data_IF_072758132057
#
_entry.id   IF_072758132057
#
_cell.length_a   1.000
_cell.length_b   1.000
_cell.length_c   1.000
_cell.angle_alpha   90.00
_cell.angle_beta   90.00
_cell.angle_gamma   90.00
#
_symmetry.space_group_name_H-M   'P 1'
#
loop_
_entity.id
_entity.type
_entity.pdbx_description
1 polymer ?
#
# COMPACT_ATOMS: atom_id res chain seq x y z
N UNK A 1 18.67 -2.81 -20.25
CA UNK A 1 18.71 -3.88 -19.42
C UNK A 1 17.64 -4.96 -19.53
N UNK A 2 17.47 -5.83 -19.27
CA UNK A 2 16.20 -6.69 -19.23
C UNK A 2 15.20 -7.00 -18.24
N UNK A 3 14.15 -6.15 -18.16
CA UNK A 3 13.35 -6.57 -16.74
C UNK A 3 12.71 -7.82 -16.91
N UNK A 4 12.27 -7.86 -18.21
CA UNK A 4 11.24 -9.45 -17.82
C UNK A 4 11.94 -10.59 -17.78
N UNK A 5 12.91 -10.61 -16.59
CA UNK A 5 13.39 -11.78 -15.95
C UNK A 5 13.26 -11.97 -14.64
N UNK A 6 12.86 -10.59 -13.78
CA UNK A 6 12.89 -10.50 -12.48
C UNK A 6 12.07 -12.05 -11.98
N UNK A 7 10.78 -12.09 -12.35
CA UNK A 7 9.71 -13.11 -11.90
C UNK A 7 10.77 -14.23 -11.67
N UNK A 8 11.25 -14.64 -12.81
CA UNK A 8 11.80 -15.75 -12.94
C UNK A 8 13.09 -16.02 -12.00
N UNK A 9 13.96 -14.90 -12.43
CA UNK A 9 14.67 -15.14 -11.09
C UNK A 9 15.23 -15.31 -9.47
N UNK A 10 13.48 -14.49 -8.98
CA UNK A 10 12.96 -14.40 -7.79
C UNK A 10 12.77 -16.27 -7.44
N UNK A 11 11.88 -16.83 -8.23
CA UNK A 11 11.35 -18.21 -7.72
C UNK A 11 12.44 -18.94 -8.08
N UNK A 12 13.52 -18.89 -8.91
CA UNK A 12 14.66 -20.19 -8.74
C UNK A 12 15.79 -19.33 -7.70
N UNK A 13 15.40 -17.94 -7.01
CA UNK A 13 16.09 -18.14 -6.05
C UNK A 13 17.71 -17.14 -5.96
N UNK A 14 17.93 -16.66 -7.59
CA UNK A 14 19.05 -16.41 -7.91
C UNK A 14 18.89 -14.34 -7.59
N UNK A 15 17.74 -13.92 -7.56
CA UNK A 15 17.44 -13.23 -6.90
C UNK A 15 17.16 -12.16 -5.63
N UNK A 16 16.70 -11.65 -5.36
CA UNK A 16 15.97 -11.46 -3.77
C UNK A 16 15.09 -10.26 -4.25
N UNK A 17 14.36 -10.26 -3.24
CA UNK A 17 13.16 -9.22 -3.22
C UNK A 17 13.15 -8.86 -1.79
N UNK A 18 13.45 -7.73 -1.67
CA UNK A 18 13.03 -6.44 -0.76
C UNK A 18 11.77 -5.41 0.07
N UNK A 19 11.81 -5.77 1.08
CA UNK A 19 10.63 -5.17 1.61
C UNK A 19 11.02 -3.75 2.41
N UNK A 20 11.03 -2.26 1.97
CA UNK A 20 11.53 -0.92 3.10
C UNK A 20 10.42 -1.06 3.24
N UNK A 21 10.61 -0.74 5.31
CA UNK A 21 9.14 -0.84 5.89
C UNK A 21 8.30 -1.99 6.54
N UNK A 22 8.81 -2.25 7.95
CA UNK A 22 8.09 -4.11 8.03
C UNK A 22 7.40 -3.27 9.30
N UNK A 23 6.47 -2.98 8.74
CA UNK A 23 5.26 -1.90 9.78
C UNK A 23 4.28 -3.28 9.58
N UNK A 24 3.08 -2.83 9.87
CA UNK A 24 1.13 -3.47 9.43
C UNK A 24 1.22 -3.96 8.20
N UNK A 25 1.72 -3.10 7.43
CA UNK A 25 1.21 -3.20 5.89
C UNK A 25 2.76 -4.41 5.17
N UNK A 26 4.11 -3.93 5.40
CA UNK A 26 5.03 -4.75 5.05
C UNK A 26 5.55 -6.17 5.49
N UNK A 27 5.02 -6.01 7.08
CA UNK A 27 5.46 -7.31 7.68
C UNK A 27 4.74 -8.83 7.24
N UNK A 28 3.49 -8.35 7.00
CA UNK A 28 2.41 -9.73 6.32
C UNK A 28 2.94 -9.82 4.77
N UNK A 29 3.21 -8.66 4.45
CA UNK A 29 3.71 -8.96 2.81
C UNK A 29 5.28 -9.77 2.89
N UNK A 30 6.06 -9.71 3.37
CA UNK A 30 7.70 -9.82 3.52
C UNK A 30 7.27 -11.24 3.70
N UNK A 31 6.40 -11.79 5.10
CA UNK A 31 6.18 -13.35 5.51
C UNK A 31 5.56 -13.60 4.63
N UNK A 32 4.24 -13.74 3.67
CA UNK A 32 4.05 -13.90 2.41
C UNK A 32 4.97 -14.69 1.71
N UNK A 33 5.81 -13.43 1.08
CA UNK A 33 6.54 -13.58 -0.07
C UNK A 33 7.84 -14.96 0.42
N UNK A 34 7.91 -14.13 1.54
CA UNK A 34 9.38 -15.67 2.18
C UNK A 34 9.21 -16.88 2.47
N UNK A 35 7.53 -17.63 2.20
CA UNK A 35 7.10 -18.73 1.55
C UNK A 35 7.73 -19.15 0.19
N UNK A 36 7.90 -18.34 -0.49
CA UNK A 36 8.08 -18.72 -2.21
C UNK A 36 9.36 -18.21 -1.94
N UNK A 37 9.92 -16.94 -2.14
CA UNK A 37 11.05 -16.52 -2.71
C UNK A 37 12.04 -16.14 -1.59
N UNK A 38 13.79 -15.87 -1.75
CA UNK A 38 14.16 -15.03 -0.93
C UNK A 38 13.75 -13.41 -0.60
N UNK A 39 13.73 -13.18 0.71
CA UNK A 39 13.44 -11.92 0.98
C UNK A 39 14.12 -11.30 1.91
N UNK A 40 14.57 -9.81 1.87
CA UNK A 40 15.31 -9.31 2.48
C UNK A 40 14.14 -8.35 3.09
N UNK A 41 13.87 -8.33 4.77
CA UNK A 41 12.88 -7.18 5.42
C UNK A 41 13.93 -6.17 6.32
N UNK A 42 14.10 -4.94 5.21
CA UNK A 42 14.41 -3.72 6.05
C UNK A 42 13.47 -2.88 6.69
N UNK A 43 13.81 -2.19 7.54
CA UNK A 43 13.19 -1.18 8.83
C UNK A 43 14.34 -0.54 9.02
N UNK A 44 14.04 1.18 9.44
CA UNK A 44 15.29 2.32 10.03
C UNK A 44 15.03 1.13 11.22
N UNK A 45 14.17 1.34 11.60
CA UNK A 45 14.03 1.26 13.54
C UNK A 45 15.00 -0.21 14.13
N UNK A 46 15.97 -0.17 14.56
CA UNK A 46 16.41 -1.28 14.61
C UNK A 46 16.06 -2.39 16.34
N UNK A 47 15.48 -1.54 16.96
CA UNK A 47 14.89 -2.26 17.67
C UNK A 47 13.64 -3.11 17.40
N UNK A 48 12.93 -2.75 16.40
CA UNK A 48 11.45 -3.48 16.02
C UNK A 48 12.29 -4.61 14.97
N UNK A 49 13.43 -4.29 14.26
CA UNK A 49 14.33 -5.19 13.51
C UNK A 49 14.69 -6.66 14.78
N UNK A 50 15.14 -5.97 15.80
CA UNK A 50 15.78 -6.95 16.34
C UNK A 50 14.55 -7.70 17.30
N UNK A 51 13.44 -7.14 17.33
CA UNK A 51 12.48 -7.93 17.97
C UNK A 51 12.17 -9.10 17.22
N UNK A 52 12.03 -8.41 15.55
CA UNK A 52 11.64 -9.83 14.64
C UNK A 52 12.76 -10.85 14.41
N UNK A 53 13.96 -10.58 14.95
CA UNK A 53 15.11 -11.19 14.80
C UNK A 53 14.74 -12.55 16.06
N UNK A 54 14.01 -12.11 16.97
CA UNK A 54 14.03 -12.43 17.98
C UNK A 54 12.59 -13.58 18.15
N UNK A 55 12.06 -13.22 16.87
CA UNK A 55 10.77 -14.05 16.75
C UNK A 55 9.32 -13.32 17.31
N UNK A 56 9.71 -12.05 18.12
CA UNK A 56 8.55 -11.50 18.42
C UNK A 56 7.83 -10.50 17.39
N UNK A 57 6.84 -10.64 17.16
CA UNK A 57 5.92 -9.94 16.24
C UNK A 57 5.51 -8.38 16.82
N UNK A 58 6.06 -7.70 16.56
CA UNK A 58 6.22 -6.11 17.27
C UNK A 58 4.76 -5.53 16.70
N UNK A 59 3.99 -5.84 15.35
CA UNK A 59 3.05 -5.62 15.14
C UNK A 59 1.77 -5.94 15.29
N UNK A 60 1.18 -7.72 15.74
CA UNK A 60 0.69 -8.46 15.86
C UNK A 60 -0.57 -8.64 15.06
N UNK A 61 0.06 -8.84 13.75
CA UNK A 61 -0.44 -9.02 12.25
C UNK A 61 -0.09 -10.05 11.83
N UNK A 62 0.72 -10.64 12.48
CA UNK A 62 1.61 -11.86 11.56
C UNK A 62 1.52 -13.26 12.44
N UNK A 63 1.26 -12.64 14.08
CA UNK A 63 1.63 -13.87 15.37
C UNK A 63 2.63 -14.78 15.08
N UNK A 64 2.31 -16.08 15.26
CA UNK A 64 3.21 -17.20 15.29
C UNK A 64 4.32 -17.24 14.12
N UNK A 65 3.72 -16.85 13.06
CA UNK A 65 4.39 -16.63 11.94
C UNK A 65 6.19 -16.34 11.93
N UNK A 66 5.76 -15.12 12.67
CA UNK A 66 7.56 -14.70 12.73
C UNK A 66 8.28 -15.97 13.19
N UNK A 67 7.97 -16.64 13.75
CA UNK A 67 9.23 -18.17 14.58
C UNK A 67 9.97 -18.98 13.43
N UNK A 68 8.73 -18.90 12.36
CA UNK A 68 8.79 -20.17 11.36
C UNK A 68 9.29 -19.00 9.59
N UNK A 69 9.54 -17.53 9.77
CA UNK A 69 9.46 -17.20 8.62
C UNK A 69 10.89 -17.22 8.57
N UNK A 70 11.11 -17.40 7.23
CA UNK A 70 12.89 -17.24 6.48
C UNK A 70 12.78 -16.02 5.77
N UNK A 71 12.79 -14.55 6.16
CA UNK A 71 12.63 -13.22 6.58
C UNK A 71 14.17 -13.03 6.69
N UNK A 72 14.86 -12.35 6.28
CA UNK A 72 16.17 -11.94 6.62
C UNK A 72 16.41 -10.29 7.04
N UNK A 73 15.86 -10.12 8.59
CA UNK A 73 15.57 -9.06 8.72
C UNK A 73 16.60 -7.91 8.96
N UNK A 74 16.81 -6.76 8.59
CA UNK A 74 17.72 -5.99 8.66
C UNK A 74 17.97 -4.31 8.93
N UNK A 75 18.43 -3.68 9.64
CA UNK A 75 18.58 -1.90 9.76
C UNK A 75 19.36 -1.44 8.54
N UNK A 76 20.56 -2.58 7.97
CA UNK A 76 21.14 -1.94 7.14
C UNK A 76 20.85 -1.32 5.88
N UNK A 77 20.70 0.01 5.23
CA UNK A 77 20.29 -0.14 3.89
C UNK A 77 21.19 -0.44 2.87
N UNK A 78 22.63 -1.01 3.23
CA UNK A 78 23.24 -1.56 2.14
C UNK A 78 22.84 -3.08 1.48
N UNK A 79 22.11 -3.19 2.11
CA UNK A 79 21.64 -4.90 2.04
C UNK A 79 20.85 -4.75 0.46
N UNK A 80 19.74 -3.77 0.21
CA UNK A 80 19.22 -3.64 -0.42
C UNK A 80 19.42 -3.46 -1.90
N UNK A 81 21.02 -3.45 -2.20
CA UNK A 81 21.59 -3.39 -3.11
C UNK A 81 21.76 -5.33 -3.61
N UNK A 82 21.11 -5.83 -3.31
CA UNK A 82 21.30 -7.13 -2.80
C UNK A 82 19.60 -7.81 -4.06
N UNK A 83 18.78 -7.09 -3.78
CA UNK A 83 17.84 -7.20 -4.42
C UNK A 83 17.37 -6.58 -5.82
N UNK A 84 16.61 -7.03 -6.66
CA UNK A 84 16.32 -6.65 -8.15
C UNK A 84 14.72 -6.36 -7.94
N UNK A 85 14.07 -7.06 -7.01
CA UNK A 85 12.29 -6.38 -6.83
C UNK A 85 12.22 -5.56 -5.63
N UNK A 86 11.98 -4.59 -5.53
CA UNK A 86 11.81 -3.50 -3.81
C UNK A 86 10.41 -3.23 -3.45
N UNK A 87 9.66 -3.42 -2.58
CA UNK A 87 8.78 -2.79 -2.22
C UNK A 87 8.81 -2.13 -1.04
N UNK A 88 8.14 -0.89 -1.47
CA UNK A 88 7.89 0.36 -0.26
C UNK A 88 6.54 0.15 0.49
N UNK A 89 6.91 0.37 1.64
CA UNK A 89 5.44 -0.03 2.39
C UNK A 89 5.72 0.52 3.71
N UNK A 90 6.22 2.21 3.26
CA UNK A 90 6.56 3.02 4.82
C UNK A 90 4.76 3.89 4.92
N UNK A 91 5.12 4.12 6.28
CA UNK A 91 3.53 5.04 6.35
C UNK A 91 3.52 6.33 5.52
N UNK A 92 2.29 6.76 5.76
CA UNK A 92 2.05 7.99 5.44
C UNK A 92 0.78 8.75 5.86
N UNK A 93 1.46 9.46 7.23
CA UNK A 93 0.37 10.34 8.02
C UNK A 93 -0.19 11.29 7.39
N UNK A 94 -1.19 12.19 7.98
CA UNK A 94 -1.09 13.96 8.18
C UNK A 94 -1.11 14.31 9.21
N UNK A 95 -0.30 15.49 8.61
CA UNK A 95 -0.26 16.84 9.70
C UNK A 95 -1.12 17.29 10.32
N UNK A 96 -0.78 18.33 11.37
CA UNK A 96 -1.92 18.52 12.01
C UNK A 96 -2.83 19.99 11.30
N UNK A 97 -2.33 20.01 10.13
CA UNK A 97 -3.30 21.09 9.35
C UNK A 97 -4.16 19.19 8.28
N UNK A 98 -4.33 18.38 8.51
CA UNK A 98 -4.60 17.47 7.53
C UNK A 98 -3.95 17.49 6.57
N UNK A 99 -2.62 17.86 5.81
CA UNK A 99 -1.86 17.81 4.61
C UNK A 99 -1.43 16.66 4.85
N UNK A 100 -0.91 15.95 3.92
CA UNK A 100 -0.19 14.99 3.51
C UNK A 100 1.04 14.78 3.80
N UNK A 101 1.71 14.08 4.83
CA UNK A 101 2.90 14.37 5.01
C UNK A 101 3.79 13.26 4.18
N UNK A 102 4.23 13.31 3.52
CA UNK A 102 5.36 12.49 2.51
C UNK A 102 6.49 12.09 2.67
N UNK A 103 7.25 12.92 3.75
CA UNK A 103 8.57 12.84 4.64
C UNK A 103 9.32 10.98 4.67
N UNK A 104 8.13 10.03 5.20
CA UNK A 104 8.65 9.04 5.02
C UNK A 104 8.48 8.59 3.79
N UNK A 105 8.23 8.82 2.83
CA UNK A 105 8.02 8.35 1.57
C UNK A 105 9.61 8.77 0.43
N UNK A 106 9.31 10.00 0.75
CA UNK A 106 10.55 10.96 0.23
C UNK A 106 11.67 9.97 0.75
N UNK A 107 11.51 9.70 2.26
CA UNK A 107 13.34 9.30 3.11
C UNK A 107 13.25 8.00 2.70
N UNK A 108 12.24 7.04 1.99
CA UNK A 108 12.15 6.16 1.78
C UNK A 108 13.05 5.80 0.46
N UNK A 109 12.11 6.93 -0.53
CA UNK A 109 12.63 6.86 -1.96
C UNK A 109 14.25 7.28 -1.82
N UNK A 110 14.48 8.05 -0.97
CA UNK A 110 16.28 8.22 -1.26
C UNK A 110 17.18 7.49 -0.98
N UNK A 111 16.59 6.34 0.31
CA UNK A 111 17.13 5.14 1.27
C UNK A 111 17.12 3.75 0.07
N UNK A 112 16.27 4.44 -0.88
CA UNK A 112 16.00 3.11 -2.15
C UNK A 112 17.51 3.37 -3.27
N UNK A 113 16.82 4.91 -3.77
CA UNK A 113 17.74 5.44 -4.93
C UNK A 113 19.26 5.16 -4.13
N UNK A 114 19.80 5.45 -2.62
CA UNK A 114 21.50 5.63 -2.50
C UNK A 114 21.57 3.95 -2.38
N UNK A 115 20.97 3.20 -2.14
CA UNK A 115 20.99 1.51 -2.47
C UNK A 115 20.55 0.48 -3.26
N UNK A 116 19.97 1.22 -4.50
CA UNK A 116 19.39 0.00 -5.54
C UNK A 116 20.59 -0.07 -6.38
N UNK A 117 20.32 -1.47 -7.17
CA UNK A 117 21.36 -1.44 -8.20
C UNK A 117 20.56 -1.46 -9.60
N UNK A 118 21.58 -0.96 -10.93
CA UNK A 118 20.79 -0.86 -12.23
C UNK A 118 19.81 -2.38 -12.42
N UNK A 119 18.51 -2.43 -12.91
CA UNK A 119 17.99 -3.09 -13.00
C UNK A 119 16.97 -3.83 -12.14
N UNK A 120 16.70 -2.80 -11.10
CA UNK A 120 15.72 -3.13 -10.17
C UNK A 120 14.40 -2.45 -10.55
N UNK A 121 13.10 -3.17 -10.10
CA UNK A 121 12.25 -2.45 -10.38
C UNK A 121 11.70 -2.22 -8.99
N UNK A 122 11.38 -0.86 -8.86
CA UNK A 122 10.77 -0.67 -7.10
C UNK A 122 9.20 -0.54 -7.42
N UNK A 123 8.82 -0.89 -6.35
CA UNK A 123 6.65 -0.69 -6.04
C UNK A 123 6.52 -0.19 -5.07
N UNK A 124 6.22 1.20 -5.26
CA UNK A 124 5.63 1.62 -3.94
C UNK A 124 4.13 1.45 -3.49
N UNK A 125 3.63 0.68 -2.36
CA UNK A 125 2.62 0.28 -1.98
C UNK A 125 1.85 1.65 -0.68
N UNK A 126 2.64 2.43 -0.12
CA UNK A 126 2.30 3.92 0.56
C UNK A 126 0.92 4.23 0.23
N UNK A 127 0.23 4.44 0.85
CA UNK A 127 -0.81 5.48 0.28
C UNK A 127 -0.71 7.09 -0.04
N UNK A 128 -0.53 6.90 -0.89
CA UNK A 128 -0.48 8.16 -1.57
C UNK A 128 -1.67 9.25 -2.58
N UNK A 129 -1.53 10.00 -2.63
CA UNK A 129 -2.57 10.64 -3.95
C UNK A 129 -1.73 10.91 -5.09
N UNK A 130 -2.77 10.53 -6.31
CA UNK A 130 -2.24 10.28 -7.67
C UNK A 130 -1.22 11.80 -8.35
N UNK A 131 0.48 10.67 -8.65
CA UNK A 131 1.11 11.59 -9.13
C UNK A 131 2.63 11.51 -8.14
N UNK A 132 2.12 11.03 -6.76
CA UNK A 132 3.24 11.38 -6.14
C UNK A 132 4.09 10.27 -6.66
N UNK A 133 4.30 8.65 -6.97
CA UNK A 133 5.12 7.85 -7.03
C UNK A 133 6.17 8.67 -8.06
N UNK A 134 5.48 8.85 -9.39
CA UNK A 134 6.37 9.61 -10.70
C UNK A 134 6.20 11.27 -10.40
N UNK A 135 5.67 11.77 -9.91
CA UNK A 135 6.13 13.40 -10.00
C UNK A 135 6.68 13.63 -8.51
N UNK A 136 7.18 12.68 -7.52
CA UNK A 136 8.06 12.81 -6.28
C UNK A 136 8.45 11.68 -6.18
N UNK A 137 8.64 10.87 -6.13
CA UNK A 137 9.89 9.63 -5.80
C UNK A 137 10.82 9.74 -6.71
N UNK A 138 10.39 9.39 -8.24
CA UNK A 138 11.22 9.39 -9.46
C UNK A 138 12.04 10.01 -9.30
N UNK A 139 11.49 11.37 -8.94
CA UNK A 139 13.17 12.45 -9.13
C UNK A 139 13.90 12.15 -8.11
N UNK A 140 13.65 11.83 -6.61
CA UNK A 140 14.29 11.94 -5.41
C UNK A 140 15.34 10.50 -5.80
N UNK A 141 14.72 9.10 -6.39
CA UNK A 141 15.72 8.03 -6.75
C UNK A 141 16.70 8.61 -7.75
N UNK A 142 16.19 8.82 -8.97
CA UNK A 142 16.99 9.33 -9.63
C UNK A 142 18.27 10.46 -9.61
N UNK A 143 18.13 10.97 -8.63
CA UNK A 143 18.92 12.34 -8.01
C UNK A 143 20.13 11.18 -6.80
N UNK A 144 19.41 10.32 -6.24
CA UNK A 144 20.29 9.60 -5.10
C UNK A 144 21.10 8.48 -5.51
N UNK A 145 20.31 7.89 -6.49
CA UNK A 145 20.82 6.83 -7.71
C UNK A 145 21.96 6.99 -8.74
N UNK A 146 21.75 8.36 -9.67
CA UNK A 146 21.99 8.84 -10.18
C UNK A 146 22.00 7.92 -11.99
N UNK A 147 21.04 7.24 -11.35
CA UNK A 147 20.05 6.02 -12.20
C UNK A 147 19.15 6.84 -13.17
N UNK A 148 18.35 6.16 -14.31
CA UNK A 148 17.89 6.73 -15.16
C UNK A 148 16.19 5.94 -15.61
N UNK A 149 15.20 6.82 -14.90
CA UNK A 149 14.05 5.98 -14.78
C UNK A 149 13.30 5.24 -16.29
N UNK A 150 12.59 4.28 -16.45
CA UNK A 150 12.79 3.44 -17.51
C UNK A 150 14.03 2.77 -18.60
N UNK A 151 15.29 3.21 -17.79
CA UNK A 151 16.47 3.18 -18.83
C UNK A 151 17.34 1.87 -17.92
N UNK A 152 17.34 2.67 -16.66
CA UNK A 152 18.27 1.52 -15.75
C UNK A 152 17.36 0.91 -14.61
N UNK A 153 16.30 1.44 -14.34
CA UNK A 153 15.46 0.98 -13.14
C UNK A 153 13.79 1.31 -13.71
N UNK A 154 13.16 0.52 -13.07
CA UNK A 154 11.70 0.93 -13.57
C UNK A 154 10.43 1.07 -12.10
N UNK A 155 9.85 1.53 -12.37
CA UNK A 155 8.92 1.76 -11.32
C UNK A 155 7.29 1.48 -10.88
N UNK A 156 6.71 1.11 -10.27
CA UNK A 156 5.16 0.44 -10.21
C UNK A 156 4.75 1.09 -8.86
N UNK A 157 2.89 1.17 -8.74
CA UNK A 157 1.92 0.85 -7.72
C UNK A 157 1.38 -0.17 -7.79
N UNK A 158 1.07 -0.77 -6.21
CA UNK A 158 0.30 -1.45 -5.97
C UNK A 158 -0.06 -0.99 -4.73
N UNK A 159 -1.63 -0.44 -4.69
CA UNK A 159 -1.99 -0.06 -3.22
C UNK A 159 -2.32 -1.49 -1.92
N UNK A 160 -2.46 -1.01 -1.05
CA UNK A 160 -2.72 -2.14 -0.11
C UNK A 160 -3.64 -1.97 0.25
N UNK A 161 -4.86 -3.40 0.52
CA UNK A 161 -6.31 -3.24 0.50
C UNK A 161 -6.68 -4.55 2.10
N UNK A 162 -5.60 -4.58 2.95
CA UNK A 162 -5.91 -5.12 4.31
C UNK A 162 -6.08 -4.16 4.97
N UNK A 163 -7.13 -4.69 5.89
CA UNK A 163 -7.73 -3.57 7.09
C UNK A 163 -6.69 -4.60 7.95
N UNK A 164 -6.04 -4.05 8.83
CA UNK A 164 -5.38 -4.17 10.14
C UNK A 164 -6.23 -5.43 11.17
N UNK A 165 -5.99 -6.47 11.51
CA UNK A 165 -6.94 -7.59 12.23
C UNK A 165 -7.99 -8.16 11.96
N UNK A 166 -8.37 -8.20 10.38
CA UNK A 166 -9.23 -8.77 9.56
C UNK A 166 -8.41 -10.18 9.23
N UNK A 167 -9.18 -11.12 9.91
CA UNK A 167 -8.69 -12.52 9.55
C UNK A 167 -9.28 -13.65 8.42
N UNK A 168 -10.56 -12.26 8.27
CA UNK A 168 -11.21 -13.24 7.13
C UNK A 168 -10.55 -12.72 5.67
N UNK A 169 -10.49 -11.04 5.28
CA UNK A 169 -10.15 -10.89 4.02
C UNK A 169 -8.57 -10.75 4.19
N UNK A 170 -7.42 -11.71 4.09
CA UNK A 170 -5.98 -11.72 4.22
C UNK A 170 -5.75 -11.22 3.05
N UNK A 171 -4.39 -10.54 2.68
CA UNK A 171 -3.34 -10.60 1.69
C UNK A 171 -3.80 -11.48 0.17
N UNK A 172 -3.79 -12.55 0.51
CA UNK A 172 -3.88 -14.11 -0.54
C UNK A 172 -4.97 -13.95 -1.16
N UNK A 173 -6.31 -13.34 -0.41
CA UNK A 173 -7.74 -13.58 -0.48
C UNK A 173 -8.06 -12.58 -0.95
N UNK A 174 -7.39 -11.37 -1.18
CA UNK A 174 -7.66 -9.65 -1.89
C UNK A 174 -7.61 -9.53 -3.24
N UNK A 175 -8.04 -9.12 -3.87
CA UNK A 175 -7.35 -9.00 -5.19
C UNK A 175 -6.65 -7.61 -5.63
N UNK A 176 -5.53 -7.88 -6.16
CA UNK A 176 -4.72 -6.56 -5.42
C UNK A 176 -4.46 -5.72 -6.83
N UNK A 177 -4.78 -4.75 -7.01
CA UNK A 177 -4.38 -3.83 -7.40
C UNK A 177 -2.69 -3.35 -7.81
N UNK A 178 -2.36 -3.53 -9.27
CA UNK A 178 -1.11 -3.78 -9.92
C UNK A 178 -0.92 -2.48 -11.04
N UNK A 179 0.00 -1.87 -11.18
CA UNK A 179 0.56 -1.00 -11.81
C UNK A 179 1.93 -0.95 -12.17
N UNK A 180 2.20 -0.68 -13.19
CA UNK A 180 4.31 -0.31 -13.76
C UNK A 180 3.92 1.16 -14.57
N UNK A 181 5.10 1.61 -14.99
CA UNK A 181 5.29 3.02 -15.48
C UNK A 181 4.66 2.48 -17.50
N UNK A 182 5.21 1.01 -17.72
CA UNK A 182 5.17 0.36 -19.01
C UNK A 182 4.78 -0.68 -18.79
N UNK A 183 4.27 -1.47 -20.28
CA UNK A 183 3.97 -2.48 -19.90
C UNK A 183 4.76 -3.90 -19.80
N UNK A 184 6.17 -3.64 -19.88
CA UNK A 184 6.81 -4.43 -19.20
C UNK A 184 7.25 -4.78 -17.55
N UNK A 185 6.66 -3.26 -17.12
CA UNK A 185 6.96 -3.69 -15.29
C UNK A 185 5.88 -3.69 -15.25
N UNK A 186 4.54 -3.48 -15.77
CA UNK A 186 2.99 -3.64 -15.30
C UNK A 186 3.21 -5.18 -15.60
N UNK A 187 3.96 -6.05 -16.42
CA UNK A 187 3.70 -7.70 -16.31
C UNK A 187 4.64 -8.38 -15.53
N UNK A 188 5.55 -7.62 -15.49
CA UNK A 188 6.66 -8.29 -14.11
C UNK A 188 5.90 -8.40 -12.89
N UNK A 189 5.65 -6.58 -12.59
CA UNK A 189 5.08 -6.49 -11.59
C UNK A 189 3.79 -7.40 -11.18
N UNK A 190 2.94 -7.77 -12.09
CA UNK A 190 1.97 -8.55 -12.22
C UNK A 190 2.65 -9.86 -11.79
N UNK A 191 3.19 -10.72 -12.74
CA UNK A 191 3.60 -12.07 -12.05
C UNK A 191 4.63 -12.25 -10.80
N UNK A 192 4.81 -10.97 -10.26
CA UNK A 192 5.52 -11.18 -9.04
C UNK A 192 4.62 -11.35 -7.74
N UNK A 193 3.33 -10.29 -8.08
CA UNK A 193 2.43 -10.51 -7.00
C UNK A 193 1.75 -11.38 -7.07
N UNK A 194 1.20 -11.71 -8.28
CA UNK A 194 1.24 -13.97 -8.72
C UNK A 194 1.17 -14.66 -7.75
N UNK A 195 2.33 -14.51 -7.80
CA UNK A 195 2.76 -15.58 -6.10
C UNK A 195 2.32 -15.59 -4.92
N UNK A 196 1.80 -14.33 -4.98
CA UNK A 196 1.02 -14.35 -3.05
C UNK A 196 -0.13 -14.14 -3.45
N UNK A 197 -0.62 -13.63 -4.32
CA UNK A 197 -1.87 -13.41 -4.51
C UNK A 197 -2.68 -14.18 -5.24
N UNK A 198 -3.66 -15.02 -4.34
CA UNK A 198 -4.27 -15.96 -4.73
C UNK A 198 -5.71 -15.80 -5.14
N UNK A 199 -6.44 -14.39 -4.90
CA UNK A 199 -7.72 -14.03 -5.38
C UNK A 199 -7.26 -12.86 -6.97
N UNK A 200 -5.75 -13.02 -7.26
CA UNK A 200 -5.19 -12.86 -8.76
C UNK A 200 -5.10 -10.99 -8.74
N UNK A 201 -4.34 -10.55 -9.46
CA UNK A 201 -4.10 -9.38 -9.50
C UNK A 201 -4.94 -8.64 -10.13
N UNK A 202 -6.05 -7.47 -10.10
CA UNK A 202 -6.01 -6.48 -11.21
C UNK A 202 -5.08 -5.35 -11.48
N UNK A 203 -4.76 -5.69 -13.51
CA UNK A 203 -3.42 -4.71 -13.96
C UNK A 203 -4.93 -3.53 -14.05
N UNK A 204 -4.16 -1.85 -14.00
CA UNK A 204 -4.76 -1.11 -14.14
C UNK A 204 -3.78 0.20 -15.61
N UNK A 205 -3.99 0.70 -16.11
CA UNK A 205 -3.39 1.22 -17.43
C UNK A 205 -2.03 2.34 -16.73
N UNK A 206 -1.93 2.65 -15.37
CA UNK A 206 -1.26 4.52 -15.05
C UNK A 206 -0.63 4.04 -13.56
N UNK A 207 -0.13 3.86 -13.13
CA UNK A 207 0.42 4.58 -11.98
C UNK A 207 -0.71 5.39 -11.18
N UNK A 208 -1.10 6.64 -11.78
CA UNK A 208 -2.34 7.56 -11.11
C UNK A 208 -3.52 6.99 -10.99
N UNK A 209 -3.40 6.44 -12.08
CA UNK A 209 -4.92 5.31 -11.61
C UNK A 209 -5.11 4.67 -10.61
N UNK A 210 -4.34 3.48 -10.37
CA UNK A 210 -3.56 3.00 -9.06
C UNK A 210 -3.50 3.78 -7.75
N UNK A 211 -2.92 4.71 -8.03
CA UNK A 211 -3.47 5.34 -6.83
C UNK A 211 -4.17 5.83 -7.03
N UNK A 212 -5.05 6.42 -7.38
CA UNK A 212 -6.44 6.96 -7.54
C UNK A 212 -7.33 6.06 -6.80
N UNK A 213 -7.82 4.70 -7.18
CA UNK A 213 -8.37 3.70 -6.53
C UNK A 213 -8.29 3.49 -5.13
N UNK A 214 -7.28 3.91 -4.61
CA UNK A 214 -6.64 3.33 -3.41
C UNK A 214 -7.90 4.49 -2.24
N UNK A 215 -7.49 5.90 -2.66
CA UNK A 215 -7.69 7.08 -1.67
C UNK A 215 -9.21 7.36 -2.29
N UNK A 216 -9.57 6.82 -3.39
CA UNK A 216 -11.33 7.39 -3.71
C UNK A 216 -11.76 6.20 -3.09
N UNK A 217 -11.64 5.05 -3.06
CA UNK A 217 -12.40 3.70 -2.13
C UNK A 217 -12.43 4.05 -0.78
N UNK A 218 -11.58 4.43 0.11
CA UNK A 218 -11.68 4.90 1.33
C UNK A 218 -12.19 6.17 1.69
N UNK A 219 -12.25 7.17 0.44
CA UNK A 219 -13.30 9.04 0.48
C UNK A 219 -14.85 8.22 0.49
N UNK A 220 -14.77 7.20 -0.54
CA UNK A 220 -16.37 6.64 -0.90
C UNK A 220 -17.27 6.04 0.18
N UNK A 221 -15.91 4.94 1.34
CA UNK A 221 -16.81 4.70 2.15
C UNK A 221 -16.96 5.73 3.46
N UNK A 222 -16.00 6.65 3.73
CA UNK A 222 -16.16 7.88 4.32
C UNK A 222 -17.11 8.60 4.27
N UNK A 223 -17.47 9.06 2.82
CA UNK A 223 -18.43 9.67 2.45
C UNK A 223 -20.03 8.86 2.66
N UNK A 224 -20.11 7.46 3.10
CA UNK A 224 -21.49 6.75 3.03
C UNK A 224 -21.81 6.70 4.71
N UNK A 225 -20.23 6.54 5.35
CA UNK A 225 -20.86 6.39 6.98
C UNK A 225 -21.38 7.62 7.27
N UNK A 226 -21.06 9.13 6.41
CA UNK A 226 -21.74 10.41 7.08
C UNK A 226 -22.60 10.74 6.61
N UNK A 227 -23.03 10.12 5.42
CA UNK A 227 -24.82 10.07 5.13
C UNK A 227 -25.37 9.38 5.69
N UNK A 228 -25.00 8.31 6.45
CA UNK A 228 -26.13 7.11 7.08
C UNK A 228 -25.92 7.60 8.46
N UNK A 229 -25.11 8.81 9.30
CA UNK A 229 -25.10 9.92 10.34
C UNK A 229 -25.85 10.49 10.17
N UNK A 230 -26.15 11.28 9.12
CA UNK A 230 -27.12 11.94 8.38
C UNK A 230 -28.31 11.47 8.74
N UNK A 231 -28.77 10.44 8.41
CA UNK A 231 -30.00 10.09 8.34
C UNK A 231 -30.79 9.85 9.46
N UNK A 232 -29.52 8.89 10.19
CA UNK A 232 -29.63 8.71 12.02
C UNK A 232 -30.29 9.84 12.95
N UNK A 233 -29.61 11.23 12.36
CA UNK A 233 -30.13 12.50 13.38
C UNK A 233 -31.08 12.94 12.33
N UNK A 234 -31.67 12.91 11.34
CA UNK A 234 -32.94 13.14 10.39
C UNK A 234 -34.31 12.07 11.02
N UNK A 235 -33.69 10.68 11.33
CA UNK A 235 -34.68 9.69 11.97
C UNK A 235 -35.20 9.65 13.29
N UNK A 236 -34.12 10.89 13.83
CA UNK A 236 -34.54 10.96 15.55
C UNK A 236 -35.15 12.15 15.66
N UNK A 237 -35.26 13.06 14.60
CA UNK A 237 -36.21 14.36 14.79
C UNK A 237 -37.40 14.58 14.10
N UNK A 238 -37.17 12.96 13.09
CA UNK A 238 -38.79 12.45 12.71
C UNK A 238 -39.45 11.42 14.06
N UNK A 239 -38.74 11.14 14.63
CA UNK A 239 -38.96 10.47 15.88
C UNK A 239 -39.19 8.71 15.64
N UNK A 240 -38.39 8.45 14.37
CA UNK A 240 -38.33 6.77 13.40
C UNK A 240 -37.11 6.46 14.23
N UNK A 241 -37.30 5.27 14.50
CA UNK A 241 -36.37 4.22 14.37
C UNK A 241 -35.67 3.92 13.18
N UNK A 242 -34.12 4.60 13.52
CA UNK A 242 -33.45 4.24 12.97
C UNK A 242 -32.76 2.99 12.20
N UNK A 243 -33.16 1.89 13.21
CA UNK A 243 -32.21 0.84 13.18
C UNK A 243 -33.68 0.17 11.84
N UNK A 244 -34.84 0.31 12.35
CA UNK A 244 -35.60 -0.27 11.37
C UNK A 244 -35.95 -0.01 9.66
N UNK A 245 -35.65 1.39 9.77
CA UNK A 245 -35.30 2.37 8.53
C UNK A 245 -34.20 1.34 7.81
N UNK A 246 -33.27 1.28 8.56
CA UNK A 246 -32.00 0.62 7.90
C UNK A 246 -32.27 -0.95 8.10
N UNK A 247 -32.98 -1.24 8.43
CA UNK A 247 -33.23 -2.93 7.96
C UNK A 247 -34.55 -3.19 6.81
N UNK A 248 -34.88 -1.89 6.62
CA UNK A 248 -35.97 -2.13 6.10
C UNK A 248 -35.18 -2.05 4.37
N UNK A 249 -34.94 -0.87 4.51
CA UNK A 249 -33.74 -0.19 3.70
C UNK A 249 -33.14 -1.44 2.88
N UNK A 250 -32.27 -2.41 3.72
CA UNK A 250 -31.24 -3.41 3.54
C UNK A 250 -32.18 -4.44 2.63
N UNK A 251 -33.82 -4.82 2.74
CA UNK A 251 -33.60 -5.92 2.21
C UNK A 251 -34.14 -5.53 0.34
N UNK A 252 -33.57 -4.32 -0.09
CA UNK A 252 -33.58 -4.44 -1.22
C UNK A 252 -32.13 -5.21 -2.38
N UNK A 253 -32.39 -5.55 -3.12
CA UNK A 253 -31.09 -6.09 -3.73
C UNK A 253 -29.53 -5.16 -3.80
N UNK A 254 -30.24 -4.31 -3.97
CA UNK A 254 -28.75 -3.23 -4.60
C UNK A 254 -28.82 -2.03 -3.36
N UNK A 255 -29.06 -2.20 -2.04
CA UNK A 255 -28.52 -1.98 -0.73
C UNK A 255 -27.46 -1.66 -0.79
N UNK A 256 -26.27 -0.91 0.29
CA UNK A 256 -24.68 -0.82 0.30
C UNK A 256 -25.12 -1.27 1.63
N UNK A 257 -25.29 -1.35 2.16
CA UNK A 257 -25.69 -2.22 3.53
C UNK A 257 -24.88 -1.47 4.92
N UNK A 258 -24.73 0.18 4.27
CA UNK A 258 -23.81 1.26 5.53
C UNK A 258 -24.85 1.41 6.33
N UNK A 259 -24.43 1.71 7.82
CA UNK A 259 -24.70 2.04 8.99
C UNK A 259 -23.97 3.24 9.74
N UNK A 260 -24.80 4.19 10.16
CA UNK A 260 -23.77 4.90 10.98
C UNK A 260 -23.40 4.81 12.28
N UNK A 261 -22.16 4.99 12.34
CA UNK A 261 -20.92 4.98 13.27
C UNK A 261 -19.81 6.35 12.60
N UNK A 262 -18.76 5.69 13.89
CA UNK A 262 -17.27 6.52 13.74
C UNK A 262 -16.42 6.28 12.83
N UNK A 263 -15.67 6.97 11.91
CA UNK A 263 -14.41 6.51 11.41
C UNK A 263 -13.43 7.03 12.43
N UNK A 264 -12.25 5.77 11.67
CA UNK A 264 -10.95 6.40 12.68
C UNK A 264 -9.96 5.40 11.90
N UNK A 265 -8.86 5.07 12.54
CA UNK A 265 -8.09 4.35 11.99
C UNK A 265 -6.88 4.92 11.25
N UNK A 266 -5.90 4.47 10.50
CA UNK A 266 -4.83 4.95 9.75
C UNK A 266 -5.25 5.38 7.93
N UNK A 267 -6.47 4.92 7.94
CA UNK A 267 -7.08 4.75 6.54
C UNK A 267 -8.55 5.90 6.02
N UNK A 268 -9.86 5.39 6.97
CA UNK A 268 -10.71 6.23 6.13
C UNK A 268 -10.60 7.58 6.96
N UNK A 269 -10.00 8.50 8.27
CA UNK A 269 -9.65 9.38 8.66
C UNK A 269 -8.73 9.92 8.00
N UNK A 270 -7.83 9.47 7.16
CA UNK A 270 -6.68 10.22 6.53
C UNK A 270 -6.74 10.32 5.23
N UNK A 271 -7.18 9.11 4.41
CA UNK A 271 -7.40 9.31 2.89
C UNK A 271 -8.08 9.93 1.94
N UNK A 272 -9.33 10.28 2.65
CA UNK A 272 -10.26 11.60 2.06
C UNK A 272 -9.19 13.00 2.01
N UNK A 273 -8.71 13.21 3.13
CA UNK A 273 -7.75 14.33 2.80
C UNK A 273 -6.76 14.44 1.84
N UNK A 274 -5.89 13.08 1.15
CA UNK A 274 -5.03 13.36 0.43
C UNK A 274 -5.70 13.12 -0.90
N UNK A 275 -7.30 12.84 -1.25
CA UNK A 275 -7.80 13.03 -2.36
C UNK A 275 -8.33 14.15 -2.52
N UNK A 276 -8.59 14.95 -1.15
CA UNK A 276 -9.12 16.69 -1.12
C UNK A 276 -7.67 17.79 -1.59
N UNK A 277 -6.70 17.24 -1.33
CA UNK A 277 -5.42 18.10 -0.97
C UNK A 277 -5.25 18.04 -2.69
N UNK A 278 -5.03 16.92 -3.47
CA UNK A 278 -5.19 17.16 -4.69
C UNK A 278 -5.74 17.54 -5.56
N UNK A 279 -6.76 17.95 -5.10
CA UNK A 279 -8.29 18.23 -5.97
C UNK A 279 -7.96 19.98 -6.06
N UNK A 280 -7.63 20.43 -4.81
CA UNK A 280 -7.26 21.66 -4.43
C UNK A 280 -6.44 21.97 -5.46
N UNK A 281 -4.90 21.28 -5.56
CA UNK A 281 -3.83 21.86 -6.17
C UNK A 281 -3.84 21.51 -7.93
N UNK A 282 -4.95 21.04 -8.02
CA UNK A 282 -5.63 21.50 -9.94
C UNK A 282 -6.78 22.21 -9.49
N UNK A 283 -6.59 23.25 -8.73
CA UNK A 283 -7.99 24.28 -8.43
C UNK A 283 -9.41 23.60 -8.63
N UNK A 284 -9.94 22.28 -7.85
CA UNK A 284 -10.82 22.06 -8.07
C UNK A 284 -11.63 21.85 -6.40
N UNK A 285 -12.65 22.35 -5.85
CA UNK A 285 -12.86 22.51 -4.50
C UNK A 285 -13.71 21.51 -4.51
N UNK A 286 -13.66 20.51 -3.40
CA UNK A 286 -14.56 19.63 -3.02
C UNK A 286 -15.52 19.75 -2.40
N UNK A 287 -16.59 19.18 -2.84
CA UNK A 287 -18.27 19.82 -2.51
C UNK A 287 -18.54 18.55 -1.46
N UNK A 288 -18.24 17.29 -1.81
CA UNK A 288 -18.78 16.61 -1.11
C UNK A 288 -18.03 15.53 -0.02
N UNK A 289 -16.78 15.50 -0.39
CA UNK A 289 -15.60 14.83 0.34
C UNK A 289 -14.97 15.88 1.57
#
# INVERSE_FOLDING_TARGET
MKFNRIYNDLISGKEKLALVGLGYVGMPIAVEFAKHVPVIGFDINETRVNEYKNGIDATNEIGDSIQNTTVDFTADPKRLQEAKFIIVAVPTPVKDDNSPDLKPVKGASALVGQNMQPGTIVVFESTVYPGVTEDICIPIIEKESGLKCGVDWKIGYSPERINPGDRVHTLTKIQKIVSGMDEESATEIKKVYDIVIKAGTFPVSTIKTAEAVKVIENSQRDINIAFMNEIAMICDKMQIDTDEVLAGMNTKWNALGFRPGLVGGHCIGVDPYYLTNAAEKLGYHSQII
#
